data_IF_000599452126
#
_entry.id   IF_000599452126
#
_cell.length_a   1.000
_cell.length_b   1.000
_cell.length_c   1.000
_cell.angle_alpha   90.00
_cell.angle_beta   90.00
_cell.angle_gamma   90.00
#
_symmetry.space_group_name_H-M   'P 1'
#
loop_
_entity.id
_entity.type
_entity.pdbx_description
1 polymer ?
#
# COMPACT_ATOMS: atom_id res chain seq x y z
N UNK A 1 17.49 -8.04 -3.35
CA UNK A 1 16.50 -8.01 -4.26
C UNK A 1 15.51 -8.90 -4.45
N UNK A 2 14.99 -9.32 -3.18
CA UNK A 2 13.61 -10.70 -3.56
C UNK A 2 12.51 -10.09 -3.75
N UNK A 3 12.26 -10.80 -4.19
CA UNK A 3 10.39 -10.99 -4.47
C UNK A 3 9.33 -11.22 -3.56
N UNK A 4 8.29 -10.49 -3.07
CA UNK A 4 7.55 -10.63 -2.33
C UNK A 4 6.10 -10.84 -2.63
N UNK A 5 5.18 -11.63 -3.25
CA UNK A 5 4.09 -11.55 -3.48
C UNK A 5 3.95 -10.96 -4.74
N UNK A 6 4.28 -10.61 -5.81
CA UNK A 6 3.56 -11.18 -7.50
C UNK A 6 2.88 -11.98 -7.53
N UNK A 7 1.76 -12.05 -7.84
CA UNK A 7 0.64 -12.92 -8.35
C UNK A 7 1.63 -13.46 -9.92
N UNK A 8 1.79 -15.03 -9.73
CA UNK A 8 2.56 -15.05 -10.68
C UNK A 8 1.81 -16.56 -11.49
N UNK A 9 1.23 -16.18 -12.17
CA UNK A 9 0.21 -17.23 -13.16
C UNK A 9 1.45 -17.55 -14.57
N UNK A 10 1.51 -18.46 -14.57
CA UNK A 10 2.63 -19.22 -15.31
C UNK A 10 1.34 -19.31 -16.92
N UNK A 11 1.58 -18.53 -17.72
CA UNK A 11 1.19 -19.17 -19.44
C UNK A 11 2.26 -19.63 -20.26
N UNK A 12 1.87 -20.71 -20.29
CA UNK A 12 2.81 -21.42 -21.46
C UNK A 12 2.50 -20.87 -23.50
N UNK A 13 3.50 -20.19 -23.66
CA UNK A 13 3.54 -20.74 -25.26
C UNK A 13 4.51 -20.02 -25.86
N UNK A 14 5.48 -20.90 -27.02
CA UNK A 14 6.72 -20.23 -27.60
C UNK A 14 6.58 -19.89 -28.59
N UNK A 15 7.44 -19.08 -29.50
CA UNK A 15 8.08 -18.57 -30.62
C UNK A 15 8.91 -17.42 -30.83
N UNK A 16 9.96 -18.32 -31.34
CA UNK A 16 10.98 -17.28 -31.98
C UNK A 16 11.45 -16.00 -32.45
N UNK A 17 12.10 -15.63 -32.43
CA UNK A 17 13.33 -14.02 -32.99
C UNK A 17 12.87 -13.63 -34.38
N UNK A 18 13.65 -11.99 -34.18
CA UNK A 18 14.53 -11.60 -35.06
C UNK A 18 14.94 -10.18 -34.85
N UNK A 19 16.00 -9.65 -35.00
CA UNK A 19 16.85 -8.86 -35.13
C UNK A 19 16.48 -7.31 -35.96
N UNK A 20 16.60 -5.97 -35.17
CA UNK A 20 17.01 -4.92 -35.85
C UNK A 20 17.85 -3.88 -35.48
N UNK A 21 18.77 -3.67 -36.05
CA UNK A 21 20.13 -2.38 -34.96
C UNK A 21 19.61 -0.86 -35.53
N UNK A 22 20.10 0.02 -35.20
CA UNK A 22 21.19 1.08 -34.95
C UNK A 22 20.58 2.47 -35.81
N UNK A 23 20.69 3.55 -35.02
CA UNK A 23 21.42 4.57 -35.63
C UNK A 23 21.78 5.57 -34.55
N UNK A 24 23.11 6.19 -34.40
CA UNK A 24 23.30 7.64 -33.74
C UNK A 24 22.81 8.89 -34.60
N UNK A 25 22.85 9.88 -33.78
CA UNK A 25 23.88 11.04 -34.20
C UNK A 25 23.61 12.39 -33.50
N UNK A 26 24.83 12.87 -32.53
CA UNK A 26 25.31 14.30 -32.06
C UNK A 26 24.23 15.16 -32.50
N UNK A 27 24.37 16.44 -31.65
CA UNK A 27 25.08 17.67 -31.50
C UNK A 27 25.33 18.55 -30.48
N UNK A 28 25.98 19.45 -30.72
CA UNK A 28 27.10 19.98 -29.23
C UNK A 28 26.30 21.46 -29.00
N UNK A 29 25.93 22.32 -28.11
CA UNK A 29 27.24 23.58 -27.82
C UNK A 29 26.49 24.31 -27.13
N UNK A 30 27.17 25.08 -25.94
CA UNK A 30 27.42 26.48 -25.77
C UNK A 30 26.98 26.92 -24.35
N UNK A 31 28.16 27.66 -23.58
CA UNK A 31 27.54 28.66 -22.96
C UNK A 31 27.31 28.88 -21.89
N UNK A 32 28.37 28.95 -20.84
CA UNK A 32 28.01 29.89 -18.95
C UNK A 32 27.98 31.04 -19.17
N UNK A 33 27.20 31.92 -18.06
CA UNK A 33 27.43 32.85 -17.48
C UNK A 33 26.73 33.23 -16.03
N UNK A 34 27.44 33.39 -15.44
CA UNK A 34 27.22 33.80 -13.80
C UNK A 34 26.86 35.17 -13.66
N UNK A 35 25.72 35.39 -12.44
CA UNK A 35 25.64 36.50 -11.83
C UNK A 35 25.28 36.20 -10.02
N UNK A 36 26.46 36.86 -9.27
CA UNK A 36 26.74 37.10 -7.86
C UNK A 36 25.39 38.33 -8.46
N UNK A 37 24.35 38.56 -6.69
CA UNK A 37 24.19 39.73 -5.90
C UNK A 37 24.16 39.08 -4.73
N UNK A 38 24.48 40.22 -3.84
CA UNK A 38 24.95 39.88 -2.29
C UNK A 38 23.69 40.42 -1.77
N UNK A 39 23.38 39.94 -0.45
CA UNK A 39 23.38 40.56 0.80
C UNK A 39 22.21 41.65 0.98
N UNK A 40 21.30 41.36 1.90
CA UNK A 40 20.81 42.27 2.88
C UNK A 40 19.98 42.00 4.09
N UNK A 41 20.82 41.82 5.35
CA UNK A 41 20.45 41.32 6.43
C UNK A 41 19.64 42.61 6.68
N UNK A 42 18.22 42.05 7.69
CA UNK A 42 16.85 42.82 7.95
C UNK A 42 17.16 42.48 9.81
N UNK A 43 17.87 42.93 10.87
CA UNK A 43 17.56 42.86 12.03
C UNK A 43 16.18 43.40 12.30
N UNK A 44 15.24 42.36 12.88
CA UNK A 44 14.23 42.81 13.35
C UNK A 44 14.12 42.21 15.31
N UNK A 45 13.81 43.00 15.77
CA UNK A 45 13.58 43.30 17.48
C UNK A 45 12.83 42.33 18.02
N UNK A 46 13.63 41.66 19.24
CA UNK A 46 12.52 40.80 20.39
C UNK A 46 11.70 41.69 20.64
N UNK A 47 10.56 41.11 20.76
CA UNK A 47 9.33 41.77 21.84
C UNK A 47 9.23 40.67 22.26
N UNK A 48 8.92 41.13 23.91
CA UNK A 48 8.62 39.87 25.08
C UNK A 48 6.87 39.94 25.13
N UNK A 49 6.57 38.98 24.57
CA UNK A 49 4.50 38.37 25.60
C UNK A 49 4.87 37.77 26.37
N UNK A 50 3.96 38.16 27.60
CA UNK A 50 4.01 37.61 29.34
C UNK A 50 3.12 36.65 28.70
N UNK A 51 3.07 35.50 29.73
CA UNK A 51 2.69 34.32 30.19
C UNK A 51 0.78 34.27 30.39
N UNK A 52 0.43 33.54 29.41
CA UNK A 52 -0.88 32.84 29.00
C UNK A 52 -0.75 31.85 29.47
N UNK A 53 -1.98 31.16 30.41
CA UNK A 53 -1.71 29.12 30.30
C UNK A 53 -2.06 28.68 29.22
N UNK A 54 -2.15 27.93 28.71
CA UNK A 54 -1.49 26.94 27.10
C UNK A 54 -3.65 26.81 26.95
N UNK A 55 -4.11 27.07 25.97
CA UNK A 55 -5.32 27.03 25.61
C UNK A 55 -5.27 25.39 25.64
N UNK A 56 -6.70 24.81 25.74
CA UNK A 56 -6.93 23.73 26.14
C UNK A 56 -6.88 22.82 24.56
N UNK A 57 -6.41 21.68 24.07
CA UNK A 57 -6.58 21.33 23.29
C UNK A 57 -7.49 20.95 22.35
N UNK A 58 -7.46 22.13 21.03
CA UNK A 58 -8.15 21.93 19.51
C UNK A 58 -8.32 20.29 19.69
N UNK A 59 -9.89 19.99 18.38
CA UNK A 59 -9.20 18.82 17.91
C UNK A 59 -8.12 19.01 16.79
N UNK A 60 -7.68 17.95 16.25
CA UNK A 60 -6.98 17.78 14.84
C UNK A 60 -5.21 17.67 15.09
N UNK A 61 -4.57 16.67 15.59
CA UNK A 61 -3.14 16.46 15.10
C UNK A 61 -3.15 15.46 13.77
N UNK A 62 -3.40 16.20 12.41
CA UNK A 62 -2.95 15.19 11.46
C UNK A 62 -1.71 14.12 11.70
N UNK A 63 -1.53 13.62 10.84
CA UNK A 63 -0.59 12.46 10.97
C UNK A 63 0.84 13.03 11.48
N UNK A 64 1.32 12.27 12.59
CA UNK A 64 2.74 13.11 13.62
C UNK A 64 3.90 12.53 13.32
N UNK A 65 4.97 12.78 12.57
CA UNK A 65 6.05 12.31 11.84
C UNK A 65 7.39 12.49 12.94
N UNK A 66 7.38 13.05 14.00
CA UNK A 66 8.05 12.59 14.43
C UNK A 66 8.89 11.68 14.93
N UNK A 67 8.29 10.71 15.36
CA UNK A 67 8.67 9.19 15.87
C UNK A 67 8.01 8.05 15.24
N UNK A 68 8.61 7.17 14.76
CA UNK A 68 7.47 5.81 14.53
C UNK A 68 6.58 5.45 15.18
N UNK A 69 6.96 5.49 16.33
CA UNK A 69 5.63 5.21 17.42
C UNK A 69 4.68 6.63 17.33
N UNK A 70 4.96 7.55 17.94
CA UNK A 70 3.63 8.81 17.83
C UNK A 70 3.28 8.73 16.05
N UNK A 71 4.10 8.59 15.02
CA UNK A 71 3.43 8.24 13.81
C UNK A 71 2.28 7.07 13.94
N UNK A 72 2.74 5.78 14.39
CA UNK A 72 1.49 4.72 14.46
C UNK A 72 0.55 5.21 15.45
N UNK A 73 0.61 5.74 16.55
CA UNK A 73 -0.25 6.36 17.45
C UNK A 73 -1.33 7.47 16.57
N UNK A 74 -0.62 8.26 16.09
CA UNK A 74 -1.88 8.94 15.19
C UNK A 74 -2.47 8.53 13.74
N UNK A 75 -1.70 7.50 13.38
CA UNK A 75 -2.43 6.52 12.31
C UNK A 75 -3.87 5.98 12.89
N UNK A 76 -3.54 5.47 14.30
CA UNK A 76 -4.93 4.71 14.68
C UNK A 76 -5.51 4.95 15.40
N UNK A 77 -5.75 6.59 15.74
CA UNK A 77 -6.39 7.93 16.59
C UNK A 77 -7.88 7.51 16.10
N UNK A 78 -8.84 7.07 17.28
CA UNK A 78 -8.77 7.18 18.87
C UNK A 78 -8.32 6.30 19.64
N UNK A 79 -7.80 5.09 18.89
CA UNK A 79 -7.58 3.34 19.65
C UNK A 79 -6.01 4.21 20.19
N UNK A 80 -5.93 3.94 21.39
CA UNK A 80 -4.71 3.43 22.33
C UNK A 80 -3.80 2.48 21.79
N UNK A 81 -2.41 3.00 21.93
CA UNK A 81 -1.43 2.02 21.00
C UNK A 81 -1.62 0.34 22.06
N UNK A 82 -1.88 0.56 23.36
CA UNK A 82 -1.60 -0.72 24.05
C UNK A 82 -3.15 -1.35 23.40
N UNK A 83 -4.05 -0.87 23.68
CA UNK A 83 -5.62 -1.43 22.95
C UNK A 83 -5.21 -1.63 21.93
N UNK A 84 -4.71 -1.36 21.16
CA UNK A 84 -4.63 -2.34 19.89
C UNK A 84 -3.88 -3.23 19.96
N UNK A 85 -2.53 -3.33 20.18
CA UNK A 85 -1.83 -4.73 20.58
C UNK A 85 -2.64 -5.93 21.33
N UNK A 86 -2.70 -5.57 22.44
CA UNK A 86 -4.17 -6.30 23.13
C UNK A 86 -5.24 -7.25 22.68
N UNK A 87 -5.95 -5.98 22.22
CA UNK A 87 -7.44 -6.62 21.89
C UNK A 87 -7.63 -7.13 20.28
N UNK A 88 -6.56 -6.27 19.33
CA UNK A 88 -6.84 -6.57 17.76
C UNK A 88 -5.80 -7.09 16.78
N UNK A 89 -4.23 -6.98 17.65
CA UNK A 89 -3.19 -7.41 16.80
C UNK A 89 -3.40 -8.78 16.75
N UNK A 90 -3.62 -9.33 15.33
CA UNK A 90 -3.33 -10.87 14.85
C UNK A 90 -4.97 -11.29 15.97
N UNK A 91 -5.93 -10.74 15.61
CA UNK A 91 -7.15 -11.47 16.89
C UNK A 91 -8.07 -10.82 15.81
N UNK A 92 -8.24 -9.74 15.89
CA UNK A 92 -9.85 -9.56 14.99
C UNK A 92 -9.44 -7.82 14.64
N UNK A 93 -10.60 -7.86 13.16
CA UNK A 93 -10.92 -6.57 12.74
C UNK A 93 -11.35 -5.71 13.78
N UNK A 94 -10.88 -4.25 13.42
CA UNK A 94 -10.86 -2.80 13.64
C UNK A 94 -11.13 -1.99 12.82
N UNK A 95 -12.30 -1.43 12.91
CA UNK A 95 -12.87 -0.57 11.92
C UNK A 95 -13.05 1.25 12.99
N UNK A 96 -12.51 2.08 12.27
CA UNK A 96 -12.61 3.42 12.68
C UNK A 96 -13.24 4.32 11.70
N UNK A 97 -14.36 4.47 12.13
CA UNK A 97 -14.93 5.72 11.14
C UNK A 97 -14.71 7.08 12.01
N UNK A 98 -14.34 7.91 10.96
CA UNK A 98 -13.67 8.98 11.23
C UNK A 98 -14.24 10.51 10.50
N UNK A 99 -14.56 11.09 11.28
CA UNK A 99 -15.70 12.36 10.77
C UNK A 99 -14.51 13.60 11.23
N UNK A 100 -13.63 13.61 10.20
CA UNK A 100 -12.54 14.43 10.33
C UNK A 100 -12.11 15.30 9.00
N UNK A 101 -12.67 16.12 8.21
CA UNK A 101 -12.64 16.58 7.45
C UNK A 101 -11.00 17.29 6.56
N UNK A 102 -9.94 16.97 8.14
CA UNK A 102 -8.63 17.78 7.02
C UNK A 102 -8.07 16.31 7.18
N UNK A 103 -8.12 15.48 8.20
CA UNK A 103 -7.70 14.04 8.02
C UNK A 103 -8.16 13.18 6.38
N UNK A 104 -9.61 13.71 6.31
CA UNK A 104 -10.16 13.36 4.78
C UNK A 104 -9.24 13.89 3.67
N UNK A 105 -9.06 15.22 3.73
CA UNK A 105 -8.44 15.86 2.77
C UNK A 105 -6.67 15.28 2.45
N UNK A 106 -6.76 15.30 3.85
CA UNK A 106 -5.11 14.53 3.83
C UNK A 106 -4.96 13.05 3.51
N UNK A 107 -5.84 12.35 3.79
CA UNK A 107 -5.49 11.04 2.65
C UNK A 107 -6.58 11.08 1.54
N UNK A 108 -7.11 11.98 0.88
CA UNK A 108 -7.40 11.76 -0.27
C UNK A 108 -6.39 12.32 -1.34
N UNK A 109 -5.21 13.32 -0.50
CA UNK A 109 -4.17 13.79 -1.51
C UNK A 109 -2.59 12.74 -1.55
N UNK A 110 -2.77 11.48 -0.50
CA UNK A 110 -1.93 10.42 -0.90
C UNK A 110 -1.89 9.90 -2.12
N UNK A 111 -2.94 9.86 -2.74
CA UNK A 111 -2.91 9.23 -4.11
C UNK A 111 -4.42 9.03 -4.43
N UNK A 112 -4.38 10.73 -5.07
CA UNK A 112 -6.08 10.98 -6.33
C UNK A 112 -5.93 10.45 -7.33
N UNK A 113 -6.99 10.24 -7.93
CA UNK A 113 -7.44 9.44 -9.23
C UNK A 113 -6.64 10.21 -10.47
N UNK A 114 -6.50 11.52 -10.22
CA UNK A 114 -6.10 12.01 -11.87
C UNK A 114 -4.40 12.01 -11.29
N UNK A 115 -3.97 11.59 -10.37
CA UNK A 115 -2.40 11.47 -10.57
C UNK A 115 -2.37 10.27 -11.74
N UNK A 116 -2.97 9.22 -11.39
CA UNK A 116 -2.66 8.41 -12.86
C UNK A 116 -2.23 8.67 -14.07
N UNK A 117 -2.36 9.93 -14.58
CA UNK A 117 -2.54 10.91 -15.72
C UNK A 117 -1.26 10.90 -16.07
N UNK A 118 -0.14 11.38 -14.85
CA UNK A 118 1.03 11.69 -14.80
C UNK A 118 1.74 10.62 -14.70
N UNK A 119 1.52 9.88 -13.62
CA UNK A 119 2.01 8.30 -13.93
C UNK A 119 2.81 7.70 -14.49
N UNK A 120 1.13 7.42 -15.67
CA UNK A 120 1.28 6.68 -17.05
C UNK A 120 2.41 7.26 -18.10
N UNK A 121 3.00 8.92 -17.59
CA UNK A 121 3.61 9.52 -18.99
C UNK A 121 5.23 9.18 -18.12
N UNK A 122 5.26 8.45 -16.55
CA UNK A 122 6.60 7.85 -16.63
C UNK A 122 6.52 6.79 -16.93
N UNK A 123 5.89 6.22 -17.71
CA UNK A 123 5.94 4.90 -18.84
C UNK A 123 5.80 3.50 -17.92
N UNK A 124 4.73 3.83 -17.33
CA UNK A 124 4.55 2.71 -16.00
C UNK A 124 3.87 1.16 -16.92
N UNK A 125 3.96 -0.08 -16.81
CA UNK A 125 3.96 -1.23 -17.21
C UNK A 125 3.19 -2.02 -16.43
N UNK A 126 1.86 -2.71 -17.29
CA UNK A 126 0.72 -4.11 -16.83
C UNK A 126 1.96 -4.92 -15.98
N UNK A 127 1.46 -5.68 -14.72
CA UNK A 127 1.65 -6.64 -14.20
C UNK A 127 2.97 -6.28 -13.64
N UNK A 128 3.59 -5.08 -13.75
CA UNK A 128 4.58 -4.81 -12.73
C UNK A 128 4.33 -3.63 -11.88
N UNK A 129 3.95 -2.39 -12.62
CA UNK A 129 3.50 -1.49 -11.94
C UNK A 129 1.95 -1.67 -11.31
N UNK A 130 1.41 -1.88 -12.23
CA UNK A 130 -0.16 -1.83 -12.02
C UNK A 130 -1.11 -3.59 -12.83
N UNK A 131 -2.18 -3.49 -12.44
CA UNK A 131 -2.91 -4.33 -12.65
C UNK A 131 -4.59 -4.01 -12.73
N UNK A 132 -5.27 -4.39 -14.55
CA UNK A 132 -6.48 -4.26 -13.90
C UNK A 132 -6.93 -5.85 -13.68
N UNK A 133 -7.99 -5.83 -13.28
CA UNK A 133 -9.13 -6.47 -12.70
C UNK A 133 -10.36 -6.52 -12.37
N UNK A 134 -11.25 -7.81 -12.41
CA UNK A 134 -12.72 -6.64 -12.40
C UNK A 134 -13.41 -8.44 -11.67
N UNK A 135 -13.90 -8.78 -10.81
CA UNK A 135 -14.72 -9.97 -10.56
C UNK A 135 -16.14 -9.80 -11.37
N UNK A 136 -16.20 -11.26 -11.64
CA UNK A 136 -17.43 -11.58 -12.32
C UNK A 136 -17.65 -13.34 -12.10
N UNK A 137 -19.15 -13.41 -11.63
CA UNK A 137 -19.19 -14.71 -10.87
C UNK A 137 -18.60 -15.37 -10.30
N UNK A 138 -18.23 -14.81 -9.02
CA UNK A 138 -17.11 -14.75 -7.89
C UNK A 138 -16.09 -15.59 -8.56
N UNK A 139 -15.11 -14.76 -9.62
CA UNK A 139 -13.93 -14.80 -10.25
C UNK A 139 -13.10 -13.94 -10.51
N UNK A 140 -12.72 -13.77 -10.33
CA UNK A 140 -10.96 -12.43 -10.87
C UNK A 140 -10.91 -12.81 -12.16
N UNK A 141 -11.14 -12.09 -13.09
CA UNK A 141 -10.87 -11.73 -14.46
C UNK A 141 -9.71 -10.46 -14.47
N UNK A 142 -8.89 -11.22 -14.40
CA UNK A 142 -7.79 -10.34 -15.11
C UNK A 142 -7.76 -9.49 -16.48
N UNK A 143 -7.74 -8.43 -16.81
CA UNK A 143 -7.68 -7.43 -17.94
C UNK A 143 -6.46 -6.10 -18.46
N UNK A 144 -5.11 -7.19 -18.07
CA UNK A 144 -3.79 -6.53 -18.25
C UNK A 144 -4.04 -6.34 -19.66
N UNK A 145 -2.63 -5.33 -20.39
CA UNK A 145 -2.71 -5.42 -21.52
C UNK A 145 -0.95 -5.67 -21.44
N UNK A 146 -0.58 -5.70 -22.83
CA UNK A 146 0.85 -6.49 -23.24
C UNK A 146 1.56 -4.84 -23.17
N UNK A 147 2.87 -4.75 -22.47
CA UNK A 147 3.97 -3.21 -22.26
C UNK A 147 3.29 -2.31 -21.44
N UNK A 148 3.45 -1.12 -21.96
CA UNK A 148 3.31 0.26 -21.17
C UNK A 148 1.84 0.68 -21.30
N UNK A 149 1.65 1.10 -20.26
CA UNK A 149 0.45 1.57 -19.64
C UNK A 149 0.02 2.98 -20.41
N UNK A 150 -0.71 3.38 -21.36
CA UNK A 150 -1.86 4.41 -21.44
C UNK A 150 -2.73 4.93 -20.81
N UNK A 151 -2.79 6.31 -20.26
CA UNK A 151 -3.39 6.69 -19.09
C UNK A 151 -4.50 7.01 -20.49
N UNK A 152 -5.69 7.06 -21.28
CA UNK A 152 -6.58 7.08 -22.38
C UNK A 152 -7.18 5.57 -22.35
N UNK A 153 -6.60 4.74 -22.41
CA UNK A 153 -7.00 3.45 -22.29
C UNK A 153 -6.98 2.50 -20.98
N UNK A 154 -6.23 3.15 -19.89
CA UNK A 154 -6.70 2.75 -18.56
C UNK A 154 -7.69 3.66 -18.29
N UNK A 155 -8.33 4.67 -18.08
CA UNK A 155 -9.37 5.12 -18.04
C UNK A 155 -10.63 4.43 -18.41
N UNK A 156 -10.54 3.88 -19.81
CA UNK A 156 -11.06 3.25 -20.97
C UNK A 156 -11.79 2.47 -20.35
N UNK A 157 -10.97 1.00 -20.07
CA UNK A 157 -11.39 0.00 -19.34
C UNK A 157 -11.93 0.08 -17.47
N UNK A 158 -11.49 0.94 -16.64
CA UNK A 158 -12.01 1.78 -15.59
C UNK A 158 -13.31 1.80 -15.98
N UNK A 159 -13.75 3.24 -16.58
CA UNK A 159 -14.96 3.44 -16.69
C UNK A 159 -15.88 2.39 -17.93
N UNK A 160 -15.35 2.06 -18.72
CA UNK A 160 -16.20 1.24 -19.62
C UNK A 160 -16.33 -0.03 -19.56
N UNK A 161 -15.74 -0.65 -18.86
CA UNK A 161 -15.70 -2.19 -18.60
C UNK A 161 -15.37 -2.55 -17.10
N UNK A 162 -15.83 -1.53 -16.16
CA UNK A 162 -15.88 -1.72 -14.94
C UNK A 162 -14.98 -2.25 -13.95
N UNK A 163 -13.35 -2.22 -14.65
CA UNK A 163 -11.95 -3.08 -13.98
C UNK A 163 -11.46 -1.67 -12.91
N UNK A 164 -11.41 -2.28 -11.90
CA UNK A 164 -10.46 -2.20 -10.87
C UNK A 164 -9.00 -2.18 -11.03
N UNK A 165 -8.80 -0.96 -11.02
CA UNK A 165 -7.26 -0.40 -10.92
C UNK A 165 -6.84 -0.68 -9.52
N UNK A 166 -5.40 -2.21 -9.99
CA UNK A 166 -4.61 -2.49 -8.53
C UNK A 166 -3.30 -1.65 -8.60
N UNK A 167 -2.71 -0.67 -8.23
CA UNK A 167 -1.01 -0.27 -8.10
C UNK A 167 -0.57 -0.24 -7.34
N UNK A 168 0.73 -1.18 -7.79
CA UNK A 168 1.73 -1.66 -6.91
C UNK A 168 2.96 -0.88 -6.85
N UNK A 169 3.02 -0.50 -5.29
CA UNK A 169 4.02 -0.08 -4.54
C UNK A 169 4.04 1.63 -4.97
N UNK A 170 3.20 2.16 -4.33
CA UNK A 170 2.97 3.59 -5.00
C UNK A 170 3.69 4.48 -4.21
N UNK A 171 4.23 4.28 -3.05
CA UNK A 171 5.70 4.95 -2.53
C UNK A 171 7.09 4.87 -3.47
N UNK A 172 6.95 4.01 -4.53
CA UNK A 172 8.46 4.71 -5.68
C UNK A 172 7.75 6.09 -5.83
N UNK A 173 6.72 6.54 -6.42
CA UNK A 173 6.37 7.44 -7.13
C UNK A 173 5.90 8.94 -6.43
N UNK A 174 5.42 8.51 -4.88
CA UNK A 174 4.86 9.43 -3.97
C UNK A 174 5.42 9.58 -2.86
N UNK A 175 6.18 10.94 -2.47
CA UNK A 175 7.22 10.92 -1.26
C UNK A 175 6.39 10.51 0.38
N UNK A 176 5.09 11.49 0.00
CA UNK A 176 4.68 10.91 1.20
C UNK A 176 4.18 9.65 1.70
N UNK A 177 4.09 8.65 0.39
CA UNK A 177 3.52 7.07 0.99
C UNK A 177 4.69 6.57 1.74
N UNK A 178 6.49 7.14 0.55
CA UNK A 178 7.39 6.54 1.17
C UNK A 178 7.31 7.10 2.74
N UNK A 179 7.10 8.03 3.31
CA UNK A 179 7.05 8.38 4.22
C UNK A 179 6.52 7.85 5.22
N UNK A 180 5.32 7.71 5.24
CA UNK A 180 4.80 6.68 5.82
C UNK A 180 5.06 5.60 6.05
N UNK A 181 5.44 5.04 4.92
CA UNK A 181 5.69 3.30 4.79
C UNK A 181 6.97 2.95 5.14
N UNK A 182 8.31 4.23 5.74
CA UNK A 182 9.52 4.07 6.39
C UNK A 182 9.08 4.47 7.82
N UNK A 183 8.02 5.59 8.75
CA UNK A 183 8.12 4.96 9.64
C UNK A 183 7.37 3.63 10.03
N UNK A 184 6.33 2.84 9.34
CA UNK A 184 5.64 1.81 9.66
C UNK A 184 6.37 0.80 9.74
N UNK A 185 7.90 1.02 8.73
CA UNK A 185 8.66 0.02 8.79
C UNK A 185 9.86 0.10 9.99
N UNK A 186 10.31 1.02 10.29
CA UNK A 186 10.97 1.58 11.71
C UNK A 186 10.30 1.10 12.69
N UNK A 187 8.88 1.47 12.68
CA UNK A 187 7.91 1.11 14.06
C UNK A 187 7.71 -0.44 14.09
N UNK A 188 7.51 -1.41 13.20
CA UNK A 188 6.75 -2.90 13.31
C UNK A 188 8.50 -3.38 13.31
N UNK A 189 9.72 -3.00 12.69
CA UNK A 189 10.45 -3.99 12.42
C UNK A 189 10.36 -4.82 11.63
N UNK A 190 9.75 -4.67 10.89
CA UNK A 190 9.07 -5.22 9.24
C UNK A 190 8.82 -4.92 8.04
N UNK A 191 8.79 -5.33 6.71
CA UNK A 191 8.99 -4.46 5.77
C UNK A 191 7.09 -4.19 5.54
N UNK A 192 7.40 -3.27 5.46
CA UNK A 192 5.73 -2.42 4.94
C UNK A 192 5.87 -2.05 3.39
N UNK A 193 4.61 -3.03 2.46
CA UNK A 193 4.38 -2.55 0.94
C UNK A 193 2.95 -2.12 1.15
N UNK A 194 2.88 -1.65 0.08
CA UNK A 194 1.42 -0.68 -0.19
C UNK A 194 1.22 -0.92 -1.72
N UNK A 195 -0.46 -1.43 -1.86
CA UNK A 195 -1.20 -1.18 -3.13
C UNK A 195 -2.22 -0.02 -2.98
N UNK A 196 -2.76 0.31 -4.37
CA UNK A 196 -3.54 1.20 -4.10
C UNK A 196 -5.04 0.76 -4.95
N UNK A 197 -5.84 0.42 -4.24
CA UNK A 197 -6.88 -0.07 -5.23
C UNK A 197 -8.12 0.88 -6.07
N UNK A 198 -7.97 1.15 -7.01
CA UNK A 198 -9.05 2.47 -7.51
C UNK A 198 -10.37 1.59 -8.06
N UNK A 199 -11.25 1.41 -7.80
CA UNK A 199 -12.67 0.60 -8.31
C UNK A 199 -14.06 1.99 -8.85
N UNK A 200 -14.48 1.27 -9.75
CA UNK A 200 -15.57 2.44 -10.26
C UNK A 200 -16.84 2.41 -9.87
N UNK A 201 -17.64 3.38 -9.61
CA UNK A 201 -19.11 2.70 -9.16
C UNK A 201 -19.86 1.54 -9.76
N UNK A 202 -20.63 0.42 -8.23
CA UNK A 202 -21.55 -0.17 -9.06
C UNK A 202 -20.66 -1.51 -9.76
N UNK A 203 -19.29 -1.84 -8.83
CA UNK A 203 -18.40 -2.62 -9.41
C UNK A 203 -17.97 -3.01 -8.31
N UNK A 204 -17.16 -4.62 -8.80
CA UNK A 204 -16.39 -5.08 -7.67
C UNK A 204 -15.43 -5.95 -8.37
N UNK A 205 -13.86 -5.34 -8.09
CA UNK A 205 -12.34 -6.18 -8.36
C UNK A 205 -11.96 -7.56 -8.33
N UNK A 206 -12.20 -7.68 -7.01
CA UNK A 206 -11.55 -8.79 -6.25
C UNK A 206 -13.24 -9.51 -5.86
N UNK A 207 -13.12 -11.36 -6.23
CA UNK A 207 -14.00 -12.24 -5.19
C UNK A 207 -13.21 -12.32 -4.09
N UNK A 208 -14.23 -12.81 -2.86
CA UNK A 208 -13.28 -12.97 -1.67
C UNK A 208 -12.12 -13.59 -1.58
N UNK A 209 -11.39 -13.38 -0.37
CA UNK A 209 -9.77 -13.77 -0.70
C UNK A 209 -9.46 -13.64 1.26
N UNK A 210 -8.32 -14.09 1.36
CA UNK A 210 -7.53 -13.54 2.64
C UNK A 210 -6.03 -13.45 1.86
N UNK A 211 -5.35 -12.70 2.59
CA UNK A 211 -3.79 -12.71 2.31
C UNK A 211 -3.32 -13.03 3.61
N UNK A 212 -2.03 -13.23 2.98
CA UNK A 212 -0.80 -13.60 4.24
C UNK A 212 -0.17 -12.37 4.96
N UNK A 213 -0.64 -11.23 4.93
CA UNK A 213 0.21 -9.94 5.72
C UNK A 213 -0.99 -9.43 6.81
N UNK A 214 -0.26 -9.15 7.51
CA UNK A 214 -1.22 -7.60 8.42
C UNK A 214 -1.96 -6.58 7.65
N UNK A 215 -2.82 -6.12 7.52
CA UNK A 215 -3.57 -5.42 6.36
C UNK A 215 -4.00 -4.10 7.12
N UNK A 216 -3.90 -2.68 6.91
CA UNK A 216 -4.02 -1.69 7.32
C UNK A 216 -4.92 -0.99 6.31
N UNK A 217 -5.93 -1.08 5.91
CA UNK A 217 -6.98 0.27 4.65
C UNK A 217 -6.42 1.94 5.33
N UNK A 218 -6.51 2.38 4.24
CA UNK A 218 -6.81 3.87 4.49
C UNK A 218 -8.00 4.22 3.28
N UNK A 219 -9.35 4.44 3.71
CA UNK A 219 -9.81 4.83 2.56
C UNK A 219 -9.51 6.30 1.90
N UNK A 220 -9.08 6.51 1.05
CA UNK A 220 -8.69 7.78 0.41
C UNK A 220 -9.27 9.01 -0.46
N UNK A 221 -10.66 8.15 -1.20
CA UNK A 221 -11.90 9.36 -2.14
C UNK A 221 -13.09 8.22 -2.11
N UNK A 222 -14.04 8.60 -2.51
CA UNK A 222 -15.24 8.07 -2.36
C UNK A 222 -15.81 6.69 -1.15
N UNK A 223 -16.51 5.80 -1.29
CA UNK A 223 -17.07 4.95 -0.18
C UNK A 223 -16.89 3.52 -0.96
N UNK A 224 -16.63 2.38 -0.29
CA UNK A 224 -16.64 1.40 -0.28
C UNK A 224 -17.14 0.36 0.87
N UNK A 225 -18.31 -0.42 -0.04
CA UNK A 225 -19.01 -1.73 1.09
C UNK A 225 -17.85 -2.76 0.94
N UNK A 226 -17.41 -2.72 2.33
CA UNK A 226 -16.95 -3.65 2.94
C UNK A 226 -17.49 -4.77 3.36
N UNK A 227 -17.30 -6.28 3.20
CA UNK A 227 -17.53 -7.43 3.98
C UNK A 227 -16.55 -8.29 4.29
N UNK A 228 -16.14 -8.57 5.84
CA UNK A 228 -14.96 -8.88 6.36
C UNK A 228 -15.90 -10.55 7.15
N UNK A 229 -15.11 -11.65 7.08
CA UNK A 229 -15.67 -13.31 7.59
C UNK A 229 -14.71 -13.64 8.07
N UNK A 230 -15.25 -14.48 8.94
CA UNK A 230 -14.41 -15.59 9.74
C UNK A 230 -12.92 -16.06 8.85
N UNK A 231 -11.49 -16.14 9.24
CA UNK A 231 -10.67 -17.15 8.76
C UNK A 231 -10.92 -18.54 8.37
N UNK A 232 -10.91 -19.20 7.51
CA UNK A 232 -10.94 -20.37 7.43
C UNK A 232 -9.41 -20.96 7.41
N UNK A 233 -8.52 -19.84 7.53
CA UNK A 233 -7.07 -20.45 8.43
C UNK A 233 -6.68 -19.15 8.92
N UNK A 234 -6.77 -19.14 10.38
CA UNK A 234 -6.40 -18.26 11.15
C UNK A 234 -4.41 -18.03 11.19
N UNK A 235 -4.29 -16.97 10.57
CA UNK A 235 -3.17 -16.57 11.15
C UNK A 235 -2.20 -16.81 9.27
N UNK A 236 -2.79 -17.05 8.41
CA UNK A 236 -2.56 -18.02 7.51
C UNK A 236 -1.43 -17.25 6.93
N UNK A 237 -0.51 -17.96 6.15
CA UNK A 237 0.63 -17.58 5.79
C UNK A 237 1.24 -17.88 4.18
N UNK A 238 -0.26 -17.86 3.59
CA UNK A 238 -0.19 -18.05 2.27
C UNK A 238 -1.63 -17.36 1.50
N UNK A 239 -1.68 -16.81 0.29
CA UNK A 239 -3.12 -16.23 -0.05
C UNK A 239 -3.92 -17.07 -0.41
N UNK A 240 -5.12 -17.35 -0.42
CA UNK A 240 -6.05 -18.00 -0.89
C UNK A 240 -7.29 -16.93 -1.64
N UNK A 241 -7.74 -18.06 -2.65
CA UNK A 241 -9.78 -17.20 -3.09
C UNK A 241 -10.33 -17.98 -2.04
N UNK A 242 -11.35 -17.69 -1.99
CA UNK A 242 -12.42 -18.64 -1.00
C UNK A 242 -13.84 -18.40 -1.86
N UNK A 243 -14.26 -19.76 -2.32
CA UNK A 243 -15.66 -19.38 -2.70
C UNK A 243 -16.85 -18.46 -1.92
N UNK A 244 -17.61 -18.20 -2.44
CA UNK A 244 -18.79 -17.36 -1.74
C UNK A 244 -19.87 -18.19 -0.68
N UNK A 245 -20.30 -19.39 -1.28
CA UNK A 245 -20.83 -21.00 -0.81
C UNK A 245 -19.76 -21.43 0.32
N UNK A 246 -18.84 -21.00 0.71
CA UNK A 246 -17.99 -21.46 1.94
C UNK A 246 -17.70 -20.87 3.11
N UNK A 247 -18.08 -19.40 2.70
CA UNK A 247 -17.67 -18.71 3.74
C UNK A 247 -18.68 -18.38 4.59
N UNK A 248 -19.54 -18.11 4.90
CA UNK A 248 -20.55 -18.45 5.45
C UNK A 248 -21.61 -16.67 5.95
N UNK A 249 -21.66 -16.38 7.03
CA UNK A 249 -22.36 -15.20 6.96
C UNK A 249 -21.08 -14.06 7.43
N UNK A 250 -20.95 -12.65 6.96
CA UNK A 250 -20.11 -11.64 7.19
C UNK A 250 -19.88 -11.68 8.72
N UNK A 251 -19.14 -11.37 9.53
CA UNK A 251 -18.67 -11.16 11.03
C UNK A 251 -18.49 -9.38 11.34
N UNK A 252 -18.24 -8.13 9.57
CA UNK A 252 -18.68 -7.31 9.49
C UNK A 252 -19.07 -7.02 8.30
N UNK A 253 -19.69 -6.21 7.90
CA UNK A 253 -20.28 -5.43 7.08
C UNK A 253 -20.55 -4.10 7.04
N UNK A 254 -19.98 -3.04 6.50
CA UNK A 254 -20.05 -1.77 6.92
C UNK A 254 -19.51 -1.11 4.99
N UNK A 255 -19.29 0.16 5.70
CA UNK A 255 -19.39 1.06 4.31
C UNK A 255 -18.05 1.91 4.58
N UNK A 256 -17.20 1.81 3.83
CA UNK A 256 -16.16 2.98 4.50
C UNK A 256 -15.87 4.17 3.82
N UNK A 257 -15.78 5.49 4.70
CA UNK A 257 -15.91 6.47 3.31
C UNK A 257 -14.55 7.13 3.71
N UNK A 258 -14.03 8.22 2.85
CA UNK A 258 -12.42 8.82 2.90
C UNK A 258 -12.16 9.79 4.25
N UNK A 259 -11.09 9.15 4.42
CA UNK A 259 -9.89 9.37 5.97
C UNK A 259 -10.65 7.94 7.45
N UNK A 260 -11.57 7.34 6.70
CA UNK A 260 -11.66 6.17 7.54
C UNK A 260 -10.22 5.05 7.35
N UNK A 261 -10.50 4.44 8.52
CA UNK A 261 -8.85 3.27 8.54
C UNK A 261 -9.72 1.78 9.46
N UNK A 262 -9.55 1.03 8.71
CA UNK A 262 -9.75 -0.58 9.36
C UNK A 262 -8.46 -1.34 8.74
N UNK A 263 -8.49 -2.16 9.87
CA UNK A 263 -7.26 -3.27 9.84
C UNK A 263 -8.13 -4.40 10.28
N UNK A 264 -7.01 -5.44 9.75
CA UNK A 264 -7.21 -6.88 10.07
C UNK A 264 -6.28 -7.73 9.99
N UNK A 265 -6.11 -8.96 10.92
CA UNK A 265 -5.01 -9.75 10.58
C UNK A 265 -5.18 -10.68 9.03
N UNK A 266 -4.02 -11.16 8.64
CA UNK A 266 -3.47 -12.05 7.98
C UNK A 266 -4.58 -13.29 8.40
N UNK A 267 -4.86 -13.88 7.33
CA UNK A 267 -6.38 -15.34 7.32
C UNK A 267 -7.69 -14.66 6.82
N UNK A 268 -8.23 -13.57 7.60
CA UNK A 268 -9.29 -12.63 7.48
C UNK A 268 -9.94 -12.43 5.97
N UNK A 269 -10.55 -13.29 5.40
CA UNK A 269 -11.49 -13.25 4.07
C UNK A 269 -11.97 -11.68 4.21
N UNK A 270 -12.15 -11.59 3.17
CA UNK A 270 -12.76 -10.18 2.73
C UNK A 270 -12.97 -9.85 1.38
N UNK A 271 -14.32 -9.08 0.92
CA UNK A 271 -14.53 -8.60 -0.14
C UNK A 271 -15.11 -7.11 -0.05
N UNK A 272 -14.78 -6.53 -1.15
CA UNK A 272 -15.40 -4.79 -1.14
C UNK A 272 -15.86 -4.63 -2.96
N UNK A 273 -17.02 -3.81 -2.91
CA UNK A 273 -17.21 -3.10 -3.85
C UNK A 273 -17.78 -1.65 -3.66
N UNK A 274 -17.72 -1.01 -4.84
CA UNK A 274 -18.32 0.31 -4.61
C UNK A 274 -19.79 0.21 -4.97
N UNK A 275 -20.49 1.11 -4.02
CA UNK A 275 -21.84 1.12 -4.24
C UNK A 275 -22.33 2.07 -5.81
N UNK A 276 -23.23 1.55 -6.22
CA UNK A 276 -23.88 2.25 -7.26
C UNK A 276 -23.98 4.02 -7.76
N UNK A 277 -23.84 4.24 -6.15
CA UNK A 277 -24.54 5.71 -6.48
C UNK A 277 -23.29 6.84 -5.91
N UNK A 278 -21.84 5.82 -6.02
CA UNK A 278 -20.34 6.55 -6.01
C UNK A 278 -20.30 6.56 -7.01
N UNK A 279 -19.39 7.39 -7.69
CA UNK A 279 -18.60 7.32 -8.82
C UNK A 279 -17.45 6.52 -8.99
N UNK A 280 -16.68 6.74 -8.11
CA UNK A 280 -15.44 5.47 -7.88
C UNK A 280 -15.14 5.23 -5.95
N UNK A 281 -14.42 4.71 -5.68
CA UNK A 281 -13.43 4.08 -4.43
C UNK A 281 -11.79 4.24 -4.37
N UNK A 282 -11.12 5.05 -4.18
CA UNK A 282 -9.99 4.86 -3.95
C UNK A 282 -9.22 4.61 -2.67
N UNK A 283 -8.80 3.49 -2.39
CA UNK A 283 -8.35 2.98 -1.05
C UNK A 283 -7.08 2.59 -1.08
N UNK A 284 -5.71 3.06 -0.01
CA UNK A 284 -4.38 2.46 0.25
C UNK A 284 -4.44 1.37 0.97
N UNK A 285 -4.39 0.26 0.69
CA UNK A 285 -3.67 -1.27 1.70
C UNK A 285 -2.38 -1.04 2.16
N UNK A 286 -1.83 -0.45 2.79
CA UNK A 286 -0.59 -1.15 3.75
C UNK A 286 -0.32 -2.18 4.39
N UNK A 287 0.51 -2.94 3.82
CA UNK A 287 0.65 -4.46 4.14
C UNK A 287 1.98 -4.65 5.12
N UNK A 288 2.32 -5.37 6.07
CA UNK A 288 3.02 -6.04 6.78
C UNK A 288 3.18 -6.85 7.60
N UNK A 289 4.44 -7.34 8.27
CA UNK A 289 4.53 -8.87 8.66
C UNK A 289 4.16 -10.50 7.91
N UNK A 290 4.74 -10.43 6.58
CA UNK A 290 4.55 -11.09 5.51
C UNK A 290 5.98 -12.09 6.42
N UNK A 291 5.54 -13.70 6.47
CA UNK A 291 6.43 -14.45 7.14
C UNK A 291 6.95 -14.36 8.28
N UNK A 292 6.54 -13.37 9.28
CA UNK A 292 7.31 -12.80 10.26
C UNK A 292 6.73 -13.82 11.23
N UNK A 293 6.45 -15.25 11.49
CA UNK A 293 5.66 -15.98 12.65
C UNK A 293 7.24 -15.89 13.19
N UNK A 294 6.68 -16.76 14.80
CA UNK A 294 8.12 -17.41 15.76
C UNK A 294 8.28 -18.14 15.12
N UNK A 295 7.96 -19.27 13.96
CA UNK A 295 8.19 -20.89 13.45
C UNK A 295 9.29 -20.25 12.50
N UNK A 296 9.10 -19.41 12.10
CA UNK A 296 10.07 -18.55 10.66
C UNK A 296 10.93 -18.19 11.18
N UNK A 297 11.34 -17.72 12.55
CA UNK A 297 12.41 -16.91 13.29
C UNK A 297 12.62 -18.44 13.88
N UNK A 298 12.57 -18.81 14.13
CA UNK A 298 13.26 -20.27 15.23
C UNK A 298 13.46 -21.31 14.14
N UNK A 299 13.04 -21.35 12.70
CA UNK A 299 13.68 -22.11 11.76
C UNK A 299 15.38 -21.60 11.73
N UNK A 300 16.19 -22.46 12.35
CA UNK A 300 17.54 -22.26 11.72
C UNK A 300 17.63 -21.92 9.75
N UNK A 301 18.59 -21.34 9.43
CA UNK A 301 18.99 -21.04 8.08
C UNK A 301 19.71 -22.73 7.56
N UNK A 302 18.45 -23.19 7.19
CA UNK A 302 18.99 -25.15 6.66
C UNK A 302 19.30 -24.88 5.68
N UNK A 303 19.37 -23.54 5.15
CA UNK A 303 19.77 -23.33 3.40
C UNK A 303 21.26 -23.22 3.25
N UNK A 304 22.15 -23.21 4.69
CA UNK A 304 23.70 -23.21 4.84
C UNK A 304 24.07 -24.50 4.88
N UNK A 305 23.04 -25.61 5.77
CA UNK A 305 23.72 -26.84 5.89
C UNK A 305 24.04 -27.88 4.90
N UNK A 306 22.97 -27.59 3.73
CA UNK A 306 23.83 -28.31 2.53
C UNK A 306 24.65 -28.18 2.01
N UNK A 307 25.26 -26.65 1.46
CA UNK A 307 25.93 -26.06 0.93
C UNK A 307 27.43 -26.07 1.76
N UNK A 308 26.87 -26.02 3.53
CA UNK A 308 28.47 -26.67 3.89
C UNK A 308 28.74 -28.07 4.15
N UNK A 309 27.80 -28.94 3.89
CA UNK A 309 28.67 -30.08 3.63
C UNK A 309 29.69 -30.99 2.03
N UNK A 310 29.04 -29.53 1.03
CA UNK A 310 29.89 -29.34 0.13
C UNK A 310 30.77 -28.75 -0.58
N UNK A 311 31.17 -28.22 0.36
CA UNK A 311 32.70 -27.58 0.06
C UNK A 311 32.79 -26.47 -0.38
N UNK A 312 32.29 -25.66 -0.68
CA UNK A 312 32.89 -24.54 -1.68
C UNK A 312 32.36 -23.22 -1.09
N UNK A 313 33.50 -22.80 -0.78
CA UNK A 313 33.98 -20.75 -0.51
C UNK A 313 33.39 -20.35 0.85
N UNK A 314 34.72 -19.53 1.45
CA UNK A 314 34.54 -18.61 2.23
C UNK A 314 33.40 -17.34 2.36
N UNK A 315 32.33 -17.19 2.57
CA UNK A 315 31.26 -16.73 3.01
C UNK A 315 31.36 -15.87 4.26
N UNK A 316 31.37 -14.29 4.28
CA UNK A 316 31.33 -13.55 5.43
C UNK A 316 30.03 -13.74 6.46
N UNK A 317 30.36 -13.27 7.91
CA UNK A 317 28.94 -13.59 8.56
C UNK A 317 28.84 -12.26 8.31
N UNK A 318 27.32 -11.89 8.35
CA UNK A 318 26.77 -10.82 8.73
C UNK A 318 26.11 -11.57 10.03
N UNK A 319 26.38 -11.17 11.43
CA UNK A 319 25.77 -11.69 12.75
C UNK A 319 24.39 -10.37 13.06
N UNK A 320 23.33 -11.19 12.54
CA UNK A 320 22.16 -10.24 13.54
C UNK A 320 22.59 -10.21 14.97
N UNK A 321 22.95 -9.54 15.52
CA UNK A 321 22.81 -8.69 16.83
C UNK A 321 21.57 -8.55 17.07
N UNK A 322 20.50 -9.51 17.77
CA UNK A 322 19.43 -9.04 18.64
C UNK A 322 20.10 -8.62 19.29
N UNK A 323 20.51 -6.98 20.15
CA UNK A 323 20.07 -6.90 21.37
C UNK A 323 18.38 -6.65 21.83
N UNK A 324 18.18 -7.39 23.05
CA UNK A 324 16.98 -7.59 24.19
C UNK A 324 15.96 -6.19 24.07
#
# INVERSE_FOLDING_TARGET
MFPLSAEMQKTASGGSIQNGEQHEQHNKHGGSQSEHKEHEEILVKRRKISGGMPPQAGPSSLLKFESPTEFFQSLIHPLPLDQFFQEYWEQKPLVLHRKDDALASYYGSLFPLDELKHLCARGLRYGTDLNLCRCLNGKKKVMNREGAVKYNQLRKDMQGRKATIQFHQPQRFQDELWRIQERLEAYFGALVGSNVYITPGGSQGLPPHYDDVEVLVLQLEGSKHWRLYAPTVPLAREYSLEPEDRIGAPTHDFILQAGDLMYFPRGTIHQADTPSDVDHSTHLTLSTYQNMCVCVKLQPPLISLKSFMEGTESVYFLTAHLVL
#
